data_IF_613923614071
#
_entry.id   IF_613923614071
#
_cell.length_a   1.000
_cell.length_b   1.000
_cell.length_c   1.000
_cell.angle_alpha   90.00
_cell.angle_beta   90.00
_cell.angle_gamma   90.00
#
_symmetry.space_group_name_H-M   'P 1'
#
loop_
_entity.id
_entity.type
_entity.pdbx_description
1 polymer ?
#
# COMPACT_ATOMS: atom_id res chain seq x y z
N UNK A 1 -2.18 -8.11 0.80
CA UNK A 1 -2.69 -8.16 -0.31
C UNK A 1 -1.58 -7.99 -1.63
N UNK A 2 -1.83 -9.14 -2.66
CA UNK A 2 -0.97 -9.11 -3.78
C UNK A 2 -0.29 -7.89 -4.46
N UNK A 3 -1.09 -6.83 -4.82
CA UNK A 3 -1.02 -5.91 -5.13
C UNK A 3 -0.10 -4.76 -4.39
N UNK A 4 -0.99 -4.29 -3.15
CA UNK A 4 0.14 -3.59 -2.15
C UNK A 4 1.01 -3.35 -1.26
N UNK A 5 1.37 -4.88 -0.80
CA UNK A 5 2.45 -5.43 -0.17
C UNK A 5 3.25 -6.38 -1.02
N UNK A 6 2.98 -6.86 -2.21
CA UNK A 6 3.69 -7.94 -2.97
C UNK A 6 3.13 -9.24 -2.07
N UNK A 7 3.63 -10.30 -3.36
CA UNK A 7 3.21 -11.51 -3.22
C UNK A 7 4.24 -12.29 -4.35
N UNK A 8 5.05 -13.21 -3.74
CA UNK A 8 5.52 -14.12 -4.68
C UNK A 8 4.61 -14.68 -5.69
N UNK A 9 4.91 -15.05 -7.27
CA UNK A 9 4.37 -15.96 -8.19
C UNK A 9 2.96 -15.09 -8.25
N UNK A 10 2.75 -13.51 -8.21
CA UNK A 10 2.04 -12.90 -8.84
C UNK A 10 1.93 -11.91 -9.41
N UNK A 11 3.15 -11.81 -10.01
CA UNK A 11 3.44 -10.39 -10.70
C UNK A 11 2.42 -10.08 -11.81
N UNK A 12 1.57 -10.58 -12.51
CA UNK A 12 0.72 -10.07 -13.44
C UNK A 12 -0.40 -9.73 -12.30
N UNK A 13 -0.88 -10.26 -11.35
CA UNK A 13 -2.27 -9.99 -10.61
C UNK A 13 -1.67 -9.12 -9.86
N UNK A 14 -0.76 -8.94 -9.03
CA UNK A 14 -0.38 -7.71 -7.85
C UNK A 14 0.05 -6.53 -8.98
N UNK A 15 0.75 -6.30 -9.92
CA UNK A 15 0.60 -5.35 -11.00
C UNK A 15 -0.47 -5.14 -11.39
N UNK A 16 -1.57 -5.56 -11.58
CA UNK A 16 -2.91 -5.57 -11.77
C UNK A 16 -3.74 -4.86 -10.56
N UNK A 17 -3.95 -5.24 -9.62
CA UNK A 17 -4.11 -4.59 -8.36
C UNK A 17 -3.72 -3.50 -7.87
N UNK A 18 -2.55 -3.23 -7.62
CA UNK A 18 -1.60 -1.59 -7.54
C UNK A 18 -2.32 -0.95 -8.65
N UNK A 19 -2.32 -0.76 -9.89
CA UNK A 19 -2.92 -0.47 -10.98
C UNK A 19 -4.23 0.34 -10.71
N UNK A 20 -5.20 -0.78 -10.21
CA UNK A 20 -6.42 -0.56 -9.65
C UNK A 20 -6.58 0.90 -8.36
N UNK A 21 -5.54 0.72 -7.41
CA UNK A 21 -5.18 1.35 -6.46
C UNK A 21 -4.97 2.66 -6.78
N UNK A 22 -4.12 2.37 -7.78
CA UNK A 22 -3.40 4.17 -8.25
C UNK A 22 -4.51 5.02 -8.76
N UNK A 23 -5.06 4.22 -9.78
CA UNK A 23 -6.73 4.66 -10.53
C UNK A 23 -7.49 4.89 -9.56
N UNK A 24 -7.80 4.35 -8.28
CA UNK A 24 -9.18 4.85 -7.38
C UNK A 24 -8.56 6.41 -6.72
N UNK A 25 -6.93 6.35 -6.33
CA UNK A 25 -6.75 7.96 -5.45
C UNK A 25 -6.67 9.15 -6.87
N UNK A 26 -6.27 8.50 -8.40
CA UNK A 26 -5.96 9.75 -9.40
C UNK A 26 -7.86 10.05 -9.52
N UNK A 27 -8.73 8.63 -10.13
CA UNK A 27 -9.97 9.17 -9.92
C UNK A 27 -10.46 9.68 -8.86
N UNK A 28 -10.16 9.54 -7.44
CA UNK A 28 -10.83 10.45 -6.30
C UNK A 28 -10.58 11.66 -6.81
N UNK A 29 -9.48 12.51 -7.40
CA UNK A 29 -8.90 13.46 -7.81
C UNK A 29 -9.50 14.44 -8.89
N UNK A 30 -10.23 13.92 -9.91
CA UNK A 30 -10.51 14.06 -10.87
C UNK A 30 -12.09 14.28 -10.78
N UNK A 31 -12.39 13.19 -10.00
CA UNK A 31 -13.65 13.46 -9.86
C UNK A 31 -14.46 14.13 -8.88
N UNK A 32 -13.80 14.60 -7.86
CA UNK A 32 -14.26 15.68 -7.00
C UNK A 32 -14.98 16.70 -7.37
N UNK A 33 -14.59 17.49 -8.50
CA UNK A 33 -15.19 18.53 -8.76
C UNK A 33 -16.73 18.23 -9.51
N UNK A 34 -17.03 17.03 -9.49
CA UNK A 34 -18.31 16.48 -10.04
C UNK A 34 -19.21 16.27 -8.46
N UNK A 35 -18.69 16.25 -7.78
CA UNK A 35 -19.13 15.66 -6.25
C UNK A 35 -19.10 14.03 -5.92
N UNK A 36 -18.21 13.31 -7.52
CA UNK A 36 -18.35 11.75 -7.07
C UNK A 36 -17.15 11.40 -6.02
N UNK A 37 -17.17 10.52 -5.06
CA UNK A 37 -16.06 9.83 -4.09
C UNK A 37 -15.65 8.15 -5.36
N UNK A 38 -14.49 8.29 -4.68
CA UNK A 38 -13.78 7.09 -5.20
C UNK A 38 -12.87 7.03 -4.26
N UNK A 39 -13.38 5.23 -3.83
CA UNK A 39 -12.38 4.33 -3.11
C UNK A 39 -12.03 3.28 -3.23
N UNK A 40 -11.15 2.30 -2.60
CA UNK A 40 -10.79 1.35 -2.67
C UNK A 40 -10.99 0.09 -1.75
N UNK A 41 -11.22 -0.88 -1.97
CA UNK A 41 -11.19 -1.80 -0.95
C UNK A 41 -10.46 -3.38 -1.71
N UNK A 42 -9.46 -3.71 -0.37
CA UNK A 42 -8.79 -5.07 -0.40
C UNK A 42 -9.63 -6.20 0.35
N UNK A 43 -10.48 -6.90 -0.58
CA UNK A 43 -11.22 -7.88 0.32
C UNK A 43 -10.24 -8.90 0.80
N UNK A 44 -11.03 -9.88 1.55
CA UNK A 44 -10.07 -11.32 1.79
C UNK A 44 -11.26 -12.27 2.35
N UNK A 45 -10.91 -14.11 2.00
CA UNK A 45 -12.43 -14.58 2.34
C UNK A 45 -12.16 -15.96 1.71
N UNK A 46 -12.52 -17.33 1.99
CA UNK A 46 -12.67 -17.98 1.80
C UNK A 46 -13.81 -18.44 0.48
N UNK A 47 -12.94 -18.10 -0.77
CA UNK A 47 -14.25 -18.01 -2.10
C UNK A 47 -13.55 -18.78 -2.64
N UNK A 48 -13.86 -19.83 -4.08
CA UNK A 48 -13.58 -20.50 -4.91
C UNK A 48 -12.04 -19.71 -5.64
N UNK A 49 -11.70 -18.65 -5.93
CA UNK A 49 -10.38 -18.54 -6.27
C UNK A 49 -9.51 -18.49 -5.40
N UNK A 50 -9.55 -18.32 -4.26
CA UNK A 50 -8.71 -18.59 -2.85
C UNK A 50 -8.68 -19.89 -2.43
N UNK A 51 -9.71 -20.90 -2.62
CA UNK A 51 -10.03 -22.54 -2.27
C UNK A 51 -8.46 -22.85 -2.53
N UNK A 52 -8.66 -23.47 -3.73
CA UNK A 52 -7.78 -23.78 -4.17
C UNK A 52 -5.67 -23.43 -4.12
N UNK A 53 -5.53 -22.25 -3.78
CA UNK A 53 -4.41 -21.60 -3.59
C UNK A 53 -3.93 -21.87 -2.05
N UNK A 54 -5.28 -22.03 -1.21
CA UNK A 54 -4.87 -21.99 0.00
C UNK A 54 -5.24 -23.18 0.89
N UNK A 55 -5.82 -24.06 0.13
CA UNK A 55 -6.71 -25.14 0.65
C UNK A 55 -8.09 -25.18 1.13
N UNK A 56 -8.47 -23.94 1.64
CA UNK A 56 -9.76 -23.76 2.32
C UNK A 56 -10.87 -23.93 1.60
N UNK A 57 -11.27 -24.54 2.33
CA UNK A 57 -13.04 -24.82 1.91
C UNK A 57 -14.19 -23.82 1.74
N UNK A 58 -15.05 -23.73 0.90
CA UNK A 58 -15.53 -22.61 0.31
C UNK A 58 -17.36 -23.14 0.94
N UNK A 59 -17.71 -22.20 2.04
CA UNK A 59 -19.08 -22.29 2.35
C UNK A 59 -20.29 -22.08 1.64
N UNK A 60 -21.20 -21.99 1.47
CA UNK A 60 -22.37 -21.28 0.85
C UNK A 60 -22.63 -20.03 2.19
N UNK A 61 -22.62 -18.70 1.44
CA UNK A 61 -23.29 -17.70 2.32
C UNK A 61 -24.38 -18.00 3.49
N UNK A 62 -25.31 -18.80 3.55
CA UNK A 62 -26.11 -19.14 4.57
C UNK A 62 -26.07 -19.90 5.48
N UNK A 63 -24.73 -20.62 5.04
CA UNK A 63 -24.15 -21.26 6.22
C UNK A 63 -22.91 -20.99 8.04
N UNK A 64 -22.75 -19.27 7.04
CA UNK A 64 -22.11 -18.41 8.26
C UNK A 64 -23.03 -18.36 9.00
N UNK A 65 -23.84 -18.59 9.87
CA UNK A 65 -24.31 -18.30 11.19
C UNK A 65 -23.69 -17.68 12.38
N UNK A 66 -22.42 -17.55 12.35
CA UNK A 66 -21.20 -17.35 13.28
C UNK A 66 -20.12 -16.26 13.12
N UNK A 67 -19.80 -15.38 13.27
CA UNK A 67 -18.39 -14.87 12.95
C UNK A 67 -17.00 -15.80 12.45
N UNK A 68 -17.23 -16.03 11.00
CA UNK A 68 -15.87 -16.10 11.03
C UNK A 68 -14.94 -15.70 10.22
N UNK A 69 -13.74 -15.73 10.69
CA UNK A 69 -12.39 -14.58 9.93
C UNK A 69 -12.70 -14.62 8.45
N UNK A 70 -12.79 -15.94 7.81
CA UNK A 70 -12.97 -16.13 6.33
C UNK A 70 -14.01 -15.99 5.91
N UNK A 71 -15.03 -15.92 6.44
CA UNK A 71 -16.17 -15.41 5.74
C UNK A 71 -15.64 -14.22 5.01
N UNK A 72 -15.87 -14.41 3.31
CA UNK A 72 -16.16 -13.30 2.57
C UNK A 72 -16.84 -12.26 2.98
N UNK A 73 -18.19 -12.31 3.55
CA UNK A 73 -19.19 -11.22 3.81
C UNK A 73 -18.48 -10.28 4.68
N UNK A 74 -17.53 -10.41 5.28
CA UNK A 74 -17.30 -9.64 6.28
C UNK A 74 -16.18 -8.37 5.57
N UNK A 75 -16.36 -7.83 4.48
CA UNK A 75 -15.75 -7.19 3.16
C UNK A 75 -17.14 -6.41 3.17
N UNK A 76 -18.63 -6.71 3.36
CA UNK A 76 -19.28 -6.01 2.69
C UNK A 76 -19.64 -4.97 3.77
N UNK A 77 -19.70 -5.09 5.05
CA UNK A 77 -20.33 -3.75 5.77
C UNK A 77 -19.18 -2.09 5.39
N UNK A 78 -18.20 -2.59 4.93
CA UNK A 78 -16.70 -1.58 4.98
C UNK A 78 -17.57 -1.09 3.46
N UNK A 79 -18.21 -1.94 2.64
CA UNK A 79 -18.62 -0.97 1.12
C UNK A 79 -19.82 -0.76 1.05
N UNK A 80 -21.08 -1.01 2.16
CA UNK A 80 -21.81 -0.26 2.81
C UNK A 80 -21.89 0.89 3.13
N UNK A 81 -21.06 0.68 4.18
CA UNK A 81 -20.39 2.16 4.63
C UNK A 81 -20.07 3.40 3.98
N UNK A 82 -19.05 2.96 2.69
CA UNK A 82 -18.43 3.51 1.62
C UNK A 82 -19.56 3.94 0.42
N UNK A 83 -20.42 3.62 0.63
CA UNK A 83 -21.68 3.50 -0.40
C UNK A 83 -23.04 4.74 0.31
N UNK A 84 -22.99 5.07 1.55
CA UNK A 84 -23.47 5.67 2.38
C UNK A 84 -23.43 7.13 2.74
N UNK A 85 -24.00 8.03 3.38
CA UNK A 85 -24.24 9.68 3.36
C UNK A 85 -23.23 10.11 4.24
N UNK A 86 -23.32 8.59 5.53
CA UNK A 86 -22.43 8.64 6.47
C UNK A 86 -20.57 9.03 5.75
N UNK A 87 -20.28 8.86 5.11
CA UNK A 87 -18.87 8.41 4.14
C UNK A 87 -18.92 10.00 3.12
N UNK A 88 -19.76 10.89 3.12
CA UNK A 88 -19.47 12.04 2.03
C UNK A 88 -18.00 12.42 2.47
N UNK A 89 -17.22 12.65 3.55
CA UNK A 89 -15.81 12.92 3.29
C UNK A 89 -14.98 12.42 3.10
N UNK A 90 -14.84 10.82 2.86
CA UNK A 90 -14.15 9.99 2.44
C UNK A 90 -14.14 9.73 0.64
N UNK A 91 -12.79 10.17 0.29
CA UNK A 91 -12.86 10.32 -1.02
C UNK A 91 -11.16 9.51 -1.12
N UNK A 92 -10.69 8.86 -2.11
CA UNK A 92 -9.15 8.60 -2.06
C UNK A 92 -8.56 7.34 -1.21
N UNK A 93 -9.56 6.90 -0.55
CA UNK A 93 -8.98 5.83 0.27
C UNK A 93 -8.71 4.15 -0.18
N UNK A 94 -7.97 3.54 0.47
CA UNK A 94 -7.56 2.12 -0.06
C UNK A 94 -7.95 1.53 1.39
N UNK A 95 -8.75 0.53 1.44
CA UNK A 95 -8.65 -0.24 2.83
C UNK A 95 -8.90 -1.90 2.54
N UNK A 96 -8.26 -2.19 3.97
CA UNK A 96 -8.54 -3.76 3.66
C UNK A 96 -9.79 -4.02 4.49
N UNK A 97 -10.89 -4.73 4.49
CA UNK A 97 -11.38 -5.81 5.31
C UNK A 97 -11.36 -6.67 4.95
N UNK A 98 -11.04 -7.54 6.21
CA UNK A 98 -10.85 -9.25 6.23
C UNK A 98 -11.01 -9.51 7.67
N UNK A 99 -11.95 -10.64 7.56
CA UNK A 99 -12.52 -10.77 9.37
C UNK A 99 -13.08 -9.70 9.87
N UNK A 100 -12.63 -9.56 11.39
CA UNK A 100 -12.50 -8.59 12.39
C UNK A 100 -11.86 -7.11 11.71
N UNK A 101 -11.09 -7.51 11.08
CA UNK A 101 -9.89 -6.21 11.12
C UNK A 101 -10.02 -5.09 9.84
N UNK A 102 -10.36 -3.92 9.96
CA UNK A 102 -9.95 -3.03 9.28
C UNK A 102 -8.83 -2.06 9.25
N UNK A 103 -8.18 -2.10 8.05
CA UNK A 103 -7.07 -1.35 7.84
C UNK A 103 -6.68 -0.18 6.81
N UNK A 104 -6.38 0.74 7.29
CA UNK A 104 -5.87 1.85 6.05
C UNK A 104 -4.37 1.80 5.52
N UNK A 105 -4.93 1.41 3.77
CA UNK A 105 -3.56 1.25 3.01
C UNK A 105 -2.98 2.81 3.03
N UNK A 106 -1.66 3.11 3.44
CA UNK A 106 -1.31 4.10 2.78
C UNK A 106 -0.91 4.29 2.01
N UNK A 107 -0.56 5.78 1.14
CA UNK A 107 0.35 5.39 -0.25
C UNK A 107 1.54 5.58 -0.25
N UNK A 108 2.38 5.89 -1.23
CA UNK A 108 3.40 6.16 -1.15
C UNK A 108 3.89 7.10 -0.59
N UNK A 109 4.55 7.60 0.37
CA UNK A 109 5.30 8.58 1.07
C UNK A 109 6.56 9.08 0.72
N UNK A 110 6.89 10.19 0.78
CA UNK A 110 8.58 10.64 0.57
C UNK A 110 9.34 9.91 1.84
N UNK A 111 10.36 9.16 2.06
CA UNK A 111 10.43 9.16 2.82
C UNK A 111 12.27 9.81 3.31
N UNK A 112 13.47 9.47 3.72
CA UNK A 112 14.43 10.38 4.44
C UNK A 112 14.93 10.91 2.72
N UNK A 113 15.23 12.24 2.63
CA UNK A 113 15.57 12.95 1.66
C UNK A 113 17.10 13.06 2.19
N UNK A 114 17.94 12.98 0.95
CA UNK A 114 19.55 13.22 1.10
C UNK A 114 19.35 14.98 -0.10
N UNK A 115 20.50 15.96 -0.23
CA UNK A 115 20.54 16.37 -0.82
C UNK A 115 21.99 16.84 -1.22
N UNK A 116 22.96 16.56 -2.48
CA UNK A 116 24.34 16.88 -3.11
C UNK A 116 24.28 18.39 -2.66
N UNK A 117 25.78 18.33 -2.13
CA UNK A 117 26.12 19.95 -2.40
C UNK A 117 27.56 19.89 -2.79
N UNK A 118 28.27 21.23 -2.98
CA UNK A 118 29.18 21.12 -3.53
C UNK A 118 30.47 21.20 -2.59
N UNK A 119 31.25 21.98 -2.22
CA UNK A 119 32.62 22.15 -1.00
C UNK A 119 32.02 23.07 -0.63
N UNK A 120 31.41 23.87 -1.31
CA UNK A 120 31.14 25.46 -0.82
C UNK A 120 29.18 25.17 -0.35
N UNK A 121 28.30 23.62 -0.33
CA UNK A 121 27.36 23.91 0.19
C UNK A 121 26.57 24.27 -0.79
N UNK A 122 26.49 24.50 -2.22
CA UNK A 122 25.73 24.73 -2.93
C UNK A 122 25.16 23.51 -3.63
N UNK A 123 23.82 23.62 -4.24
CA UNK A 123 23.02 22.30 -4.87
C UNK A 123 23.81 22.14 -6.32
N UNK A 124 24.34 20.59 -6.30
CA UNK A 124 25.22 20.21 -7.21
C UNK A 124 24.29 18.57 -7.70
N UNK A 125 24.75 18.03 -8.52
CA UNK A 125 24.32 17.22 -9.16
C UNK A 125 25.13 15.97 -7.96
N UNK A 126 24.19 14.84 -8.00
CA UNK A 126 25.06 13.51 -7.38
C UNK A 126 25.95 12.82 -8.37
N UNK A 127 26.99 12.78 -7.74
CA UNK A 127 28.18 11.57 -7.94
C UNK A 127 27.33 10.21 -7.69
N UNK A 128 27.49 9.13 -8.54
CA UNK A 128 27.16 7.86 -8.07
C UNK A 128 27.72 7.50 -7.37
N UNK A 129 29.00 7.55 -6.64
CA UNK A 129 30.12 7.17 -5.69
C UNK A 129 29.37 8.24 -4.26
N UNK A 130 28.66 9.30 -4.39
CA UNK A 130 28.25 9.77 -3.10
C UNK A 130 27.06 9.30 -3.01
N UNK A 131 25.84 8.77 -3.77
CA UNK A 131 24.81 8.03 -3.59
C UNK A 131 24.80 7.18 -2.93
N UNK A 132 26.07 6.28 -3.61
CA UNK A 132 26.07 4.85 -2.66
C UNK A 132 26.36 5.12 -1.36
N UNK A 133 27.74 6.02 -0.97
CA UNK A 133 27.65 6.19 0.07
C UNK A 133 26.97 6.86 1.34
N UNK A 134 25.78 7.74 0.79
CA UNK A 134 24.74 7.86 1.48
C UNK A 134 23.44 7.06 1.88
N UNK A 135 23.46 5.94 0.90
CA UNK A 135 22.42 5.04 0.83
C UNK A 135 22.82 3.94 1.91
N UNK A 136 24.00 3.67 2.09
CA UNK A 136 24.50 2.17 2.85
C UNK A 136 24.72 2.59 4.01
N UNK A 137 25.25 4.32 4.23
CA UNK A 137 25.69 4.57 5.39
C UNK A 137 23.95 5.15 5.74
N UNK A 138 23.07 5.88 5.93
CA UNK A 138 21.66 6.58 6.30
C UNK A 138 20.47 5.34 6.10
N UNK A 139 20.42 4.98 5.11
CA UNK A 139 19.20 4.31 4.90
C UNK A 139 19.82 2.82 4.90
N UNK A 140 20.38 2.20 4.13
CA UNK A 140 20.89 0.63 4.69
C UNK A 140 21.40 -0.12 6.17
N UNK A 141 22.13 0.76 6.46
CA UNK A 141 22.77 0.42 7.81
C UNK A 141 23.81 -0.10 7.18
N UNK A 142 24.25 -0.55 6.22
CA UNK A 142 25.22 -1.27 5.71
C UNK A 142 27.20 -1.16 6.32
N UNK A 143 26.74 0.37 6.38
CA UNK A 143 28.15 0.81 6.58
C UNK A 143 28.17 1.52 8.03
N UNK A 144 28.86 1.60 9.09
CA UNK A 144 28.57 2.38 10.20
C UNK A 144 28.83 3.59 9.87
N UNK A 145 28.09 4.52 10.45
CA UNK A 145 28.04 5.78 10.51
C UNK A 145 29.37 6.47 10.87
N UNK A 146 30.22 6.10 12.04
CA UNK A 146 31.20 5.97 12.36
C UNK A 146 32.15 5.32 12.65
N UNK A 147 34.02 5.64 12.10
CA UNK A 147 34.66 7.04 11.91
C UNK A 147 34.63 7.30 10.55
N UNK A 148 33.70 8.30 10.20
CA UNK A 148 34.21 9.09 9.04
C UNK A 148 35.50 9.38 9.15
N UNK A 149 36.32 8.69 8.25
CA UNK A 149 38.16 8.53 8.61
C UNK A 149 38.17 10.52 8.43
N UNK A 150 39.48 11.10 9.23
CA UNK A 150 39.93 11.95 9.28
C UNK A 150 41.09 12.05 7.65
N UNK A 151 40.35 12.07 6.96
CA UNK A 151 40.10 11.75 5.64
C UNK A 151 39.63 12.91 4.64
N UNK A 152 39.66 14.37 4.86
CA UNK A 152 40.05 15.61 4.25
C UNK A 152 40.53 15.97 5.13
N UNK A 153 41.79 16.92 4.45
CA UNK A 153 42.29 17.75 4.82
C UNK A 153 41.84 19.17 3.61
#
# INVERSE_FOLDING_TARGET
SAGLQGQASQINYGAAKAGVAAMTIIASLELKRYGVRANCIGPGGATRMVAQAMKIDVKNPEDYTEFENMNPGNSAPGVVWLASDESLHVTGQVLRLVGNNLALYRPWELGEQFFAKDKEGNPQRWDPVDIGQTLNKYVFNTINPGIARLQQR
#
